data_IF_527306352233
#
_entry.id   IF_527306352233
#
_cell.length_a   1.000
_cell.length_b   1.000
_cell.length_c   1.000
_cell.angle_alpha   90.00
_cell.angle_beta   90.00
_cell.angle_gamma   90.00
#
_symmetry.space_group_name_H-M   'P 1'
#
loop_
_entity.id
_entity.type
_entity.pdbx_description
1 polymer ?
#
# COMPACT_ATOMS: atom_id res chain seq x y z
N UNK A 1 -11.74 -23.75 11.14
CA UNK A 1 -10.65 -23.46 11.30
C UNK A 1 -10.51 -22.51 9.84
N UNK A 2 -10.25 -21.38 10.23
CA UNK A 2 -10.62 -20.45 8.71
C UNK A 2 -8.95 -20.19 8.29
N UNK A 3 -9.14 -20.09 6.91
CA UNK A 3 -8.04 -19.99 5.90
C UNK A 3 -8.05 -18.62 5.66
N UNK A 4 -7.03 -17.85 5.83
CA UNK A 4 -6.81 -16.86 5.09
C UNK A 4 -5.53 -16.73 4.10
N UNK A 5 -6.02 -15.82 2.81
CA UNK A 5 -5.07 -15.88 1.61
C UNK A 5 -4.25 -14.37 1.78
N UNK A 6 -3.05 -14.69 1.99
CA UNK A 6 -1.95 -12.81 1.59
C UNK A 6 -1.97 -12.76 0.34
N UNK A 7 -2.47 -11.43 -0.43
CA UNK A 7 -1.81 -10.55 -1.33
C UNK A 7 -0.54 -9.71 -1.24
N UNK A 8 0.58 -9.59 -1.27
CA UNK A 8 1.63 -8.87 -1.67
C UNK A 8 2.71 -8.60 -2.09
N UNK A 9 3.19 -7.41 -2.64
CA UNK A 9 4.14 -7.10 -4.07
C UNK A 9 5.50 -7.19 -3.88
N UNK A 10 5.61 -6.85 -2.42
CA UNK A 10 7.02 -6.40 -2.37
C UNK A 10 7.67 -7.14 -0.69
N UNK A 11 8.41 -6.50 0.50
CA UNK A 11 9.11 -7.13 1.30
C UNK A 11 8.49 -8.36 2.23
N UNK A 12 7.05 -8.10 2.18
CA UNK A 12 6.19 -9.19 3.02
C UNK A 12 6.76 -8.86 4.68
N UNK A 13 6.48 -7.85 4.94
CA UNK A 13 7.01 -7.70 6.52
C UNK A 13 5.42 -7.88 7.46
N UNK A 14 4.38 -7.24 7.19
CA UNK A 14 3.54 -7.82 7.12
C UNK A 14 2.62 -8.96 7.19
N UNK A 15 3.19 -9.72 5.75
CA UNK A 15 2.57 -10.92 5.56
C UNK A 15 3.18 -11.78 6.51
N UNK A 16 4.98 -11.44 7.33
CA UNK A 16 5.72 -12.44 8.02
C UNK A 16 5.00 -12.32 9.40
N UNK A 17 4.57 -11.07 9.80
CA UNK A 17 4.31 -10.34 10.67
C UNK A 17 2.80 -11.50 10.59
N UNK A 18 2.02 -11.00 10.30
CA UNK A 18 0.85 -12.50 10.69
C UNK A 18 0.58 -13.14 10.62
N UNK A 19 1.47 -14.40 9.48
CA UNK A 19 1.65 -15.15 9.25
C UNK A 19 2.22 -15.95 10.87
N UNK A 20 3.42 -15.28 11.37
CA UNK A 20 3.96 -15.95 12.59
C UNK A 20 2.63 -15.65 13.78
N UNK A 21 1.95 -14.22 13.68
CA UNK A 21 0.44 -14.09 14.68
C UNK A 21 0.07 -15.70 14.80
N UNK A 22 -0.02 -16.10 13.45
CA UNK A 22 -1.26 -17.48 13.21
C UNK A 22 -0.51 -18.88 13.05
N UNK A 23 0.45 -18.75 13.11
CA UNK A 23 0.87 -20.06 12.45
C UNK A 23 1.12 -21.50 13.53
N UNK A 24 1.02 -21.40 14.70
CA UNK A 24 0.89 -21.92 15.73
C UNK A 24 -0.76 -21.60 16.54
N UNK A 25 -1.93 -21.35 15.73
CA UNK A 25 -3.00 -20.95 16.49
C UNK A 25 -4.21 -22.35 15.72
N UNK A 26 -4.84 -22.87 16.68
CA UNK A 26 -5.62 -23.84 16.50
C UNK A 26 -6.70 -23.67 15.15
N UNK A 27 -6.84 -22.65 14.77
CA UNK A 27 -8.13 -21.86 14.58
C UNK A 27 -8.19 -20.92 13.27
N UNK A 28 -6.70 -20.48 12.98
CA UNK A 28 -6.72 -19.58 11.93
C UNK A 28 -5.39 -19.72 11.20
N UNK A 29 -5.24 -19.91 10.36
CA UNK A 29 -3.89 -19.98 9.15
C UNK A 29 -3.95 -19.27 8.33
N UNK A 30 -2.80 -18.64 7.85
CA UNK A 30 -2.00 -18.17 6.69
C UNK A 30 -1.89 -19.66 5.89
N UNK A 31 -2.88 -19.80 4.36
CA UNK A 31 -3.45 -20.94 3.81
C UNK A 31 -2.16 -20.72 2.38
N UNK A 32 -2.09 -19.46 2.04
CA UNK A 32 -1.87 -19.25 0.65
C UNK A 32 -1.18 -17.73 1.11
N UNK A 33 -0.32 -17.58 0.29
CA UNK A 33 0.86 -16.16 -0.65
C UNK A 33 0.37 -16.02 -1.22
N UNK A 34 0.30 -15.50 -2.36
CA UNK A 34 0.09 -15.01 -4.14
C UNK A 34 1.03 -13.32 -3.67
N UNK A 35 1.90 -13.30 -4.84
CA UNK A 35 2.74 -12.09 -5.39
C UNK A 35 2.67 -11.95 -6.45
N UNK A 36 2.63 -10.79 -6.99
CA UNK A 36 2.55 -10.66 -8.18
C UNK A 36 4.47 -10.83 -9.33
N UNK A 37 5.35 -10.51 -8.27
CA UNK A 37 6.78 -10.15 -8.28
C UNK A 37 7.41 -11.34 -7.95
N UNK A 38 8.69 -12.05 -8.73
CA UNK A 38 9.01 -13.29 -8.95
C UNK A 38 10.09 -13.56 -7.31
N UNK A 39 10.47 -12.69 -7.26
CA UNK A 39 11.52 -12.20 -6.34
C UNK A 39 11.29 -10.84 -5.10
N UNK A 40 9.81 -11.24 -4.91
CA UNK A 40 9.42 -10.35 -3.99
C UNK A 40 9.73 -11.31 -2.80
N UNK A 41 10.32 -10.14 -1.42
CA UNK A 41 10.84 -10.64 -0.25
C UNK A 41 9.92 -11.48 0.28
N UNK A 42 8.66 -11.32 0.53
CA UNK A 42 7.40 -12.22 1.49
C UNK A 42 8.11 -13.68 0.77
N UNK A 43 8.47 -14.31 -0.39
CA UNK A 43 8.99 -15.37 -0.99
C UNK A 43 9.69 -15.92 0.03
N UNK A 44 10.98 -15.54 0.32
CA UNK A 44 12.29 -15.60 1.39
C UNK A 44 11.21 -15.77 2.93
N UNK A 45 10.61 -14.99 3.23
CA UNK A 45 10.33 -14.55 4.51
C UNK A 45 9.05 -16.11 4.99
N UNK A 46 8.03 -16.18 3.89
CA UNK A 46 7.40 -17.41 3.94
C UNK A 46 7.65 -18.54 3.88
N UNK A 47 9.01 -18.99 3.24
CA UNK A 47 9.68 -20.61 3.29
C UNK A 47 10.38 -21.11 4.69
N UNK A 48 10.75 -20.24 5.91
CA UNK A 48 10.82 -20.75 7.37
C UNK A 48 9.79 -21.11 7.72
N UNK A 49 8.29 -20.21 7.79
CA UNK A 49 7.00 -20.65 8.16
C UNK A 49 6.61 -21.61 7.16
N UNK A 50 6.96 -22.23 6.60
CA UNK A 50 6.24 -23.54 6.22
C UNK A 50 4.65 -22.74 5.24
N UNK A 51 4.45 -21.73 4.99
CA UNK A 51 3.59 -21.02 4.50
C UNK A 51 3.92 -21.11 2.88
N UNK A 52 2.96 -21.79 2.29
CA UNK A 52 2.57 -22.00 0.52
C UNK A 52 2.34 -20.33 -0.15
N UNK A 53 3.75 -20.25 -1.03
CA UNK A 53 3.78 -19.03 -1.36
C UNK A 53 3.82 -19.22 -2.90
N UNK A 54 3.14 -18.41 -3.85
CA UNK A 54 2.75 -18.47 -5.53
C UNK A 54 3.12 -17.28 -6.19
N UNK A 55 4.14 -17.46 -6.61
CA UNK A 55 4.18 -15.85 -7.89
C UNK A 55 2.80 -16.51 -9.15
N UNK A 56 2.08 -15.30 -9.57
CA UNK A 56 1.27 -14.70 -9.96
C UNK A 56 1.50 -13.92 -11.35
N UNK A 57 1.86 -14.50 -12.24
CA UNK A 57 2.35 -13.24 -13.19
C UNK A 57 1.27 -12.15 -13.77
N UNK A 58 1.56 -11.00 -13.95
CA UNK A 58 0.80 -9.52 -13.81
C UNK A 58 -0.22 -9.31 -15.02
N UNK A 59 0.36 -10.54 -15.66
CA UNK A 59 -0.65 -10.81 -16.96
C UNK A 59 -2.28 -11.30 -16.41
N UNK A 60 -1.73 -12.55 -15.58
CA UNK A 60 -2.99 -12.94 -14.92
C UNK A 60 -3.66 -12.34 -14.49
N UNK A 61 -3.25 -11.46 -13.44
CA UNK A 61 -4.16 -10.16 -12.41
C UNK A 61 -4.76 -9.81 -12.74
N UNK A 62 -4.38 -8.80 -14.41
CA UNK A 62 -4.78 -8.54 -15.74
C UNK A 62 -6.14 -8.65 -16.48
N UNK A 63 -5.70 -10.12 -17.31
CA UNK A 63 -6.48 -10.54 -18.13
C UNK A 63 -7.03 -11.65 -18.08
N UNK A 64 -6.93 -12.57 -16.69
CA UNK A 64 -7.29 -13.72 -16.35
C UNK A 64 -7.60 -14.11 -15.27
N UNK A 65 -8.61 -12.71 -14.47
CA UNK A 65 -8.60 -12.45 -13.08
C UNK A 65 -9.19 -14.16 -11.91
N UNK A 66 -9.92 -14.62 -13.15
CA UNK A 66 -10.89 -15.77 -12.78
C UNK A 66 -9.66 -17.24 -12.33
N UNK A 67 -8.13 -16.74 -12.57
CA UNK A 67 -7.94 -18.18 -12.14
C UNK A 67 -6.93 -17.49 -10.97
N UNK A 68 -7.49 -16.48 -10.35
CA UNK A 68 -6.85 -16.23 -9.27
C UNK A 68 -7.91 -16.55 -8.19
N UNK A 69 -9.43 -16.26 -8.77
CA UNK A 69 -10.64 -16.61 -7.98
C UNK A 69 -10.67 -18.08 -7.65
N UNK A 70 -10.23 -19.07 -8.75
CA UNK A 70 -9.86 -20.33 -8.43
C UNK A 70 -8.66 -20.72 -7.81
N UNK A 71 -7.84 -20.16 -7.79
CA UNK A 71 -6.98 -20.27 -6.90
C UNK A 71 -7.09 -20.28 -5.05
N UNK A 72 -7.71 -19.53 -4.64
CA UNK A 72 -8.75 -18.83 -3.84
C UNK A 72 -9.77 -19.70 -3.74
N UNK A 73 -10.02 -19.93 -4.08
CA UNK A 73 -11.54 -21.27 -3.85
C UNK A 73 -10.89 -22.79 -3.76
N UNK A 74 -9.81 -23.02 -4.61
CA UNK A 74 -9.42 -24.63 -4.35
C UNK A 74 -8.52 -24.61 -3.02
N UNK A 75 -7.96 -23.36 -2.70
CA UNK A 75 -7.36 -23.18 -0.90
C UNK A 75 -8.12 -22.89 -0.03
N UNK A 76 -9.71 -23.02 0.01
CA UNK A 76 -10.50 -22.76 0.62
C UNK A 76 -10.44 -21.78 1.68
N UNK A 77 -9.92 -20.52 0.95
CA UNK A 77 -9.68 -19.20 1.27
C UNK A 77 -11.54 -18.39 1.86
N UNK A 78 -10.88 -17.96 3.56
CA UNK A 78 -12.08 -17.58 3.91
C UNK A 78 -12.27 -15.69 3.80
N UNK A 79 -10.96 -15.20 3.72
CA UNK A 79 -10.42 -14.09 4.07
C UNK A 79 -9.52 -13.50 2.93
N UNK A 80 -9.04 -12.75 2.17
CA UNK A 80 -8.03 -12.13 1.36
C UNK A 80 -7.69 -10.87 2.27
N UNK A 81 -6.56 -10.63 2.42
CA UNK A 81 -5.57 -9.85 3.26
C UNK A 81 -4.60 -9.35 2.22
N UNK A 82 -4.72 -8.19 1.53
CA UNK A 82 -3.95 -7.07 0.92
C UNK A 82 -2.49 -6.69 2.12
N UNK A 83 -1.78 -7.58 2.21
CA UNK A 83 -0.17 -6.99 3.00
C UNK A 83 0.55 -6.24 1.88
N UNK A 84 0.80 -4.64 1.45
CA UNK A 84 1.51 -4.15 0.60
C UNK A 84 1.60 -4.92 -0.79
N UNK A 85 0.31 -5.20 -1.07
CA UNK A 85 -0.20 -5.61 -2.52
C UNK A 85 -0.36 -3.97 -3.39
N UNK A 86 0.44 -3.96 -4.35
CA UNK A 86 0.73 -2.91 -5.24
C UNK A 86 -0.21 -2.96 -6.43
N UNK A 87 -1.77 -3.80 -7.13
CA UNK A 87 -1.87 -3.91 -7.94
C UNK A 87 -3.68 -3.22 -7.43
N UNK A 88 -4.36 -2.90 -8.59
CA UNK A 88 -6.02 -2.79 -8.73
C UNK A 88 -6.19 -4.38 -8.59
N UNK A 89 -7.13 -4.40 -7.23
CA UNK A 89 -7.85 -5.88 -7.63
C UNK A 89 -8.97 -5.53 -8.68
N UNK A 90 -9.10 -6.59 -9.29
CA UNK A 90 -10.09 -7.20 -10.35
C UNK A 90 -11.43 -7.16 -9.66
N UNK A 91 -12.66 -5.90 -9.77
CA UNK A 91 -13.98 -6.78 -9.48
C UNK A 91 -14.35 -7.76 -9.89
N UNK A 92 -13.71 -8.78 -10.16
CA UNK A 92 -14.11 -10.58 -10.89
C UNK A 92 -13.34 -11.19 -9.59
N UNK A 93 -12.34 -10.46 -9.11
CA UNK A 93 -12.50 -10.87 -7.28
C UNK A 93 -12.77 -10.79 -6.46
N UNK A 94 -13.34 -9.06 -6.78
CA UNK A 94 -14.37 -8.73 -4.94
C UNK A 94 -15.20 -8.76 -5.01
N UNK A 95 -15.79 -9.23 -6.27
CA UNK A 95 -17.17 -9.87 -6.84
C UNK A 95 -17.31 -11.30 -5.52
N UNK A 96 -16.77 -12.26 -6.56
CA UNK A 96 -16.10 -13.73 -5.59
C UNK A 96 -16.26 -13.58 -4.10
N UNK A 97 -15.57 -12.53 -3.45
CA UNK A 97 -15.24 -11.96 -2.09
C UNK A 97 -15.51 -10.92 -1.58
N UNK A 98 -16.85 -10.96 -1.66
CA UNK A 98 -18.01 -9.48 -0.96
C UNK A 98 -17.39 -9.76 0.48
N UNK A 99 -17.08 -8.61 1.08
CA UNK A 99 -17.22 -8.38 2.05
C UNK A 99 -16.22 -9.40 2.99
N UNK A 100 -15.41 -9.99 1.73
CA UNK A 100 -14.39 -11.18 2.16
C UNK A 100 -12.77 -10.21 2.20
N UNK A 101 -12.77 -9.35 1.59
CA UNK A 101 -10.96 -9.33 1.22
C UNK A 101 -10.84 -7.27 2.39
N UNK A 102 -10.15 -7.15 2.69
CA UNK A 102 -9.46 -6.29 3.60
C UNK A 102 -7.89 -5.73 3.01
N UNK A 103 -7.56 -4.56 3.04
CA UNK A 103 -6.70 -3.82 2.73
C UNK A 103 -6.19 -2.99 3.86
N UNK A 104 -4.54 -2.68 4.29
CA UNK A 104 -4.07 -1.80 5.27
C UNK A 104 -3.31 -0.78 4.28
N UNK A 105 -3.69 0.59 5.12
CA UNK A 105 -3.65 1.66 3.89
C UNK A 105 -2.89 2.42 5.39
N UNK A 106 -1.35 3.16 4.76
CA UNK A 106 -0.59 3.71 5.46
C UNK A 106 -1.21 5.48 5.85
N UNK A 107 -2.60 5.87 5.90
CA UNK A 107 -2.98 6.94 6.43
C UNK A 107 -3.92 6.90 7.22
N UNK A 108 -4.74 7.85 7.63
CA UNK A 108 -5.99 8.00 7.78
C UNK A 108 -7.13 8.31 6.76
N UNK A 109 -7.79 7.23 6.29
CA UNK A 109 -8.70 7.41 5.30
C UNK A 109 -9.69 7.94 5.67
N UNK A 110 -10.40 8.78 4.98
CA UNK A 110 -10.41 8.87 3.52
C UNK A 110 -8.79 9.67 2.77
N UNK A 111 -8.30 10.46 3.83
CA UNK A 111 -7.29 11.22 3.66
C UNK A 111 -5.98 10.45 2.99
N UNK A 112 -4.99 11.04 2.57
CA UNK A 112 -4.01 10.15 1.55
C UNK A 112 -4.08 8.51 1.11
N UNK A 113 -5.60 8.61 0.73
CA UNK A 113 -6.13 7.64 -0.05
C UNK A 113 -6.19 7.57 -1.29
N UNK A 114 -6.38 7.03 -2.72
CA UNK A 114 -6.31 6.57 -3.88
C UNK A 114 -5.57 6.89 -4.26
N UNK A 115 -5.38 6.60 -5.47
CA UNK A 115 -4.58 6.39 -6.53
C UNK A 115 -3.15 6.76 -6.55
N UNK A 116 -2.12 6.34 -6.34
CA UNK A 116 -1.30 6.83 -6.26
C UNK A 116 -0.66 7.07 -4.84
N UNK A 117 -1.30 7.45 -4.04
CA UNK A 117 -1.00 6.90 -2.50
C UNK A 117 -0.94 5.39 -1.68
N UNK A 118 0.40 5.20 -2.39
CA UNK A 118 0.66 3.81 -1.80
C UNK A 118 2.28 3.75 -0.92
N UNK A 119 2.52 2.97 -0.14
CA UNK A 119 3.76 3.04 0.36
C UNK A 119 4.49 4.15 0.61
N UNK A 120 5.59 4.14 0.05
CA UNK A 120 6.03 5.47 0.59
C UNK A 120 5.81 7.21 0.09
N UNK A 121 5.01 7.13 -1.01
CA UNK A 121 4.60 8.18 -1.56
C UNK A 121 3.42 9.09 -0.35
N UNK A 122 2.06 7.52 0.70
CA UNK A 122 1.86 8.17 1.50
C UNK A 122 2.59 8.96 2.50
N UNK A 123 4.08 8.54 2.89
CA UNK A 123 4.81 9.30 3.95
C UNK A 123 5.07 10.22 3.42
N UNK A 124 5.44 10.49 2.44
CA UNK A 124 6.05 12.19 1.74
C UNK A 124 5.21 13.03 1.13
N UNK A 125 3.59 12.32 0.91
CA UNK A 125 2.71 13.46 1.25
C UNK A 125 2.15 14.05 2.11
N UNK A 126 2.18 13.01 3.57
CA UNK A 126 1.62 13.63 5.11
C UNK A 126 2.89 14.74 5.22
N UNK A 127 3.89 14.17 5.33
CA UNK A 127 5.06 15.35 5.66
C UNK A 127 5.28 16.40 4.86
N UNK A 128 4.77 16.42 3.80
CA UNK A 128 5.10 17.82 2.80
C UNK A 128 3.90 18.92 3.24
N UNK A 129 2.75 18.21 3.95
CA UNK A 129 1.60 18.65 4.09
C UNK A 129 1.83 19.14 5.39
N UNK A 130 2.85 18.88 6.59
CA UNK A 130 2.85 19.66 8.02
C UNK A 130 1.75 19.10 8.35
N UNK A 131 1.10 17.77 8.17
CA UNK A 131 0.74 17.25 9.32
C UNK A 131 0.99 16.92 10.60
N UNK A 132 0.43 16.94 11.52
CA UNK A 132 1.29 16.50 13.28
C UNK A 132 0.48 15.32 13.98
N UNK A 133 -0.38 14.28 12.67
CA UNK A 133 -1.26 13.22 12.77
C UNK A 133 -1.27 12.41 11.53
N UNK A 134 -0.39 11.34 11.77
CA UNK A 134 -1.10 10.45 10.70
C UNK A 134 -1.61 9.13 11.09
N UNK A 135 -1.52 8.30 10.55
CA UNK A 135 -2.16 6.68 11.02
C UNK A 135 -2.19 5.87 9.92
N UNK A 136 -3.13 4.55 10.86
CA UNK A 136 -2.97 3.22 9.41
C UNK A 136 -4.48 2.87 9.81
N UNK A 137 -4.82 2.28 8.90
CA UNK A 137 -6.28 2.43 8.06
C UNK A 137 -6.67 0.84 7.69
N UNK A 138 -7.14 0.19 8.33
CA UNK A 138 -7.60 -1.55 7.72
C UNK A 138 -9.16 -1.04 7.39
N UNK A 139 -9.56 -1.19 6.13
CA UNK A 139 -10.78 -1.30 5.34
C UNK A 139 -11.12 -2.56 4.32
N UNK A 140 -12.33 -2.24 4.26
CA UNK A 140 -12.84 -3.58 2.95
C UNK A 140 -12.67 -3.00 1.65
N UNK A 141 -11.94 -3.99 0.97
CA UNK A 141 -11.38 -3.26 -0.38
C UNK A 141 -13.14 -3.43 -1.40
N UNK A 142 -13.27 -2.74 -1.94
CA UNK A 142 -14.35 -2.71 -3.32
C UNK A 142 -13.88 -2.40 -4.76
N UNK A 143 -14.48 -1.78 -5.60
CA UNK A 143 -13.99 -1.42 -7.09
C UNK A 143 -13.22 -0.23 -7.32
N UNK A 144 -13.04 0.29 -6.03
CA UNK A 144 -12.43 1.74 -5.91
C UNK A 144 -11.15 2.11 -5.04
N UNK A 145 -10.57 2.92 -5.10
CA UNK A 145 -8.90 2.40 -4.50
C UNK A 145 -9.13 3.23 -2.97
N UNK A 146 -8.91 2.38 -2.03
CA UNK A 146 -9.22 3.30 -0.64
C UNK A 146 -10.55 3.63 0.11
N UNK A 147 -11.64 2.98 -0.74
CA UNK A 147 -12.85 3.50 -0.40
C UNK A 147 -13.84 2.75 0.34
N UNK A 148 -13.36 2.11 0.55
CA UNK A 148 -14.69 0.93 1.08
C UNK A 148 -14.44 0.73 3.12
N UNK A 149 -15.55 0.37 3.19
CA UNK A 149 -16.14 0.25 4.88
C UNK A 149 -14.74 0.55 5.39
N UNK A 150 -14.39 1.15 6.61
CA UNK A 150 -13.28 1.55 7.65
C UNK A 150 -13.75 0.61 8.23
N UNK A 151 -12.42 -0.53 8.76
CA UNK A 151 -12.82 -1.48 9.36
C UNK A 151 -12.15 -1.47 10.86
N UNK A 152 -11.14 -0.88 11.21
CA UNK A 152 -10.43 -0.34 11.73
C UNK A 152 -9.08 0.81 11.53
N UNK A 153 -9.14 2.13 12.72
CA UNK A 153 -7.92 2.83 12.45
C UNK A 153 -7.19 3.01 13.61
N UNK A 154 -6.33 3.41 13.63
CA UNK A 154 -5.17 3.54 14.74
C UNK A 154 -4.26 5.05 14.28
N UNK A 155 -3.94 5.85 15.42
CA UNK A 155 -2.96 6.89 14.98
C UNK A 155 -1.53 6.73 15.25
N UNK A 156 -0.62 7.62 14.69
CA UNK A 156 0.29 7.87 14.95
C UNK A 156 0.45 9.50 14.77
N UNK A 157 1.66 10.16 16.10
CA UNK A 157 1.93 11.50 16.40
C UNK A 157 3.19 11.59 15.42
N UNK A 158 3.12 12.89 14.51
CA UNK A 158 4.69 13.09 13.92
C UNK A 158 4.74 14.43 14.73
N UNK A 159 6.53 14.48 14.56
CA UNK A 159 6.65 15.31 15.45
C UNK A 159 7.74 16.02 14.32
N UNK A 160 7.74 17.58 14.75
CA UNK A 160 8.77 18.16 13.56
C UNK A 160 10.07 18.01 13.30
N UNK A 161 10.94 16.64 13.91
CA UNK A 161 11.84 16.10 13.57
C UNK A 161 11.47 14.81 12.21
N UNK A 162 10.19 13.97 12.63
CA UNK A 162 10.13 13.35 11.62
C UNK A 162 10.57 13.60 10.42
N UNK A 163 10.99 12.24 9.21
CA UNK A 163 11.05 12.26 7.98
C UNK A 163 10.04 10.95 7.33
N UNK A 164 9.62 11.01 5.95
CA UNK A 164 9.04 10.06 5.77
C UNK A 164 9.51 9.02 6.06
N UNK A 165 10.69 8.17 6.06
CA UNK A 165 11.20 6.99 6.97
C UNK A 165 10.87 7.36 8.16
N UNK A 166 11.19 7.99 9.24
CA UNK A 166 11.12 7.50 10.39
C UNK A 166 9.46 7.77 10.82
N UNK A 167 8.53 8.21 10.07
CA UNK A 167 7.11 8.42 9.77
C UNK A 167 7.01 6.65 9.59
N UNK A 168 7.42 6.17 8.44
CA UNK A 168 7.25 4.57 8.29
C UNK A 168 7.29 3.67 8.87
N UNK A 169 8.46 4.01 9.82
CA UNK A 169 8.97 2.89 10.97
C UNK A 169 7.70 3.06 11.81
N UNK A 170 7.40 4.22 12.16
CA UNK A 170 6.19 4.32 13.52
C UNK A 170 4.75 3.66 12.94
N UNK A 171 4.60 4.10 11.19
CA UNK A 171 3.69 3.15 10.79
C UNK A 171 3.62 1.85 10.73
N UNK A 172 4.69 1.22 10.00
CA UNK A 172 4.99 -0.34 10.03
C UNK A 172 4.60 -1.07 11.94
N UNK A 173 4.92 -0.25 12.63
CA UNK A 173 5.10 -0.71 14.19
C UNK A 173 3.77 -0.70 14.83
N UNK A 174 2.29 -0.06 13.89
CA UNK A 174 1.21 0.22 14.37
C UNK A 174 0.36 -0.86 13.71
N UNK A 175 0.78 -0.73 12.53
CA UNK A 175 0.41 -2.37 11.26
C UNK A 175 0.45 -3.34 11.80
N UNK A 176 1.65 -3.67 12.97
CA UNK A 176 1.87 -4.60 13.19
C UNK A 176 0.99 -5.46 13.94
N UNK A 177 0.38 -4.24 14.83
CA UNK A 177 -0.75 -5.08 16.00
C UNK A 177 -2.05 -4.32 15.48
N UNK A 178 -2.11 -3.41 14.92
CA UNK A 178 -3.44 -3.57 13.97
C UNK A 178 -4.10 -4.23 12.89
N UNK A 179 -3.10 -4.72 11.55
CA UNK A 179 -3.97 -5.43 11.27
C UNK A 179 -4.15 -7.30 11.61
N UNK A 180 -3.54 -7.75 12.35
CA UNK A 180 -3.61 -9.21 12.80
C UNK A 180 -5.34 -8.82 13.52
N UNK A 181 -5.40 -7.61 14.68
CA UNK A 181 -6.59 -7.16 15.17
C UNK A 181 -8.16 -7.19 14.30
N UNK A 182 -7.45 -6.47 12.75
CA UNK A 182 -8.64 -6.17 11.69
C UNK A 182 -9.06 -7.71 11.33
N UNK A 183 -8.16 -8.61 10.91
CA UNK A 183 -8.32 -10.01 10.50
C UNK A 183 -9.28 -10.44 11.11
N UNK A 184 -8.93 -10.80 12.27
CA UNK A 184 -10.07 -11.63 13.07
C UNK A 184 -11.14 -10.55 13.34
N UNK A 185 -11.41 -9.38 13.23
CA UNK A 185 -12.80 -8.66 13.15
C UNK A 185 -13.57 -9.09 12.59
N UNK A 186 -13.00 -9.30 11.01
CA UNK A 186 -13.40 -9.23 9.63
C UNK A 186 -13.88 -10.62 9.64
N UNK A 187 -13.13 -11.53 10.26
CA UNK A 187 -13.56 -13.44 10.23
C UNK A 187 -14.79 -13.43 11.64
N UNK A 188 -14.97 -12.27 12.84
CA UNK A 188 -16.30 -12.46 13.71
C UNK A 188 -17.44 -11.76 12.48
N UNK A 189 -17.18 -10.36 12.38
CA UNK A 189 -18.49 -9.84 11.16
C UNK A 189 -18.71 -11.13 10.44
N UNK A 190 -17.84 -11.69 9.67
CA UNK A 190 -18.42 -12.96 8.31
C UNK A 190 -19.26 -14.29 9.33
N UNK A 191 -18.91 -14.31 10.61
CA UNK A 191 -19.50 -15.31 10.96
C UNK A 191 -20.81 -14.77 11.53
N UNK A 192 -21.37 -13.80 12.05
CA UNK A 192 -22.24 -13.28 12.64
C UNK A 192 -23.56 -12.93 11.65
N UNK A 193 -22.82 -12.62 10.22
CA UNK A 193 -23.79 -12.28 8.62
C UNK A 193 -24.01 -13.56 7.91
N UNK A 194 -23.75 -15.05 8.75
CA UNK A 194 -24.67 -16.64 7.96
C UNK A 194 -23.76 -16.93 7.08
N UNK A 195 -22.71 -16.68 6.71
CA UNK A 195 -21.56 -17.43 5.32
C UNK A 195 -21.73 -19.06 6.20
N UNK A 196 -23.38 -19.77 6.12
CA UNK A 196 -23.56 -20.83 6.89
C UNK A 196 -22.75 -21.73 6.19
N UNK A 197 -21.67 -22.51 6.16
CA UNK A 197 -20.98 -23.74 6.34
C UNK A 197 -20.90 -24.13 7.03
N UNK A 198 -22.19 -24.72 6.37
CA UNK A 198 -22.50 -26.30 7.97
C UNK A 198 -23.32 -25.90 9.51
N UNK A 199 -24.58 -25.70 9.57
CA UNK A 199 -25.52 -25.71 11.03
C UNK A 199 -25.75 -27.12 10.74
N UNK A 200 -24.55 -28.61 10.93
CA UNK A 200 -25.00 -29.18 11.45
C UNK A 200 -24.14 -30.33 12.93
N UNK A 201 -23.92 -30.25 14.14
CA UNK A 201 -23.40 -30.90 15.02
C UNK A 201 -21.92 -31.52 14.81
N UNK A 202 -21.47 -30.80 15.45
CA UNK A 202 -20.36 -30.75 16.46
C UNK A 202 -20.13 -29.65 17.47
N UNK A 203 -19.07 -29.91 18.39
CA UNK A 203 -19.00 -28.99 19.86
C UNK A 203 -19.40 -27.46 19.96
N UNK A 204 -19.57 -27.23 20.14
CA UNK A 204 -19.71 -25.23 20.32
C UNK A 204 -18.10 -24.86 19.81
N UNK A 205 -17.59 -24.50 18.48
CA UNK A 205 -16.56 -23.67 18.67
C UNK A 205 -16.35 -22.73 19.37
N UNK A 206 -15.50 -22.09 19.77
CA UNK A 206 -15.17 -21.07 20.84
C UNK A 206 -15.62 -19.82 20.12
N UNK A 207 -16.47 -18.58 20.91
CA UNK A 207 -16.41 -17.15 20.30
C UNK A 207 -15.29 -16.56 19.71
N UNK A 208 -15.09 -15.83 18.50
CA UNK A 208 -14.62 -15.08 18.39
C UNK A 208 -13.23 -14.45 19.43
N UNK A 209 -14.01 -13.59 20.11
CA UNK A 209 -13.65 -13.10 21.40
C UNK A 209 -12.84 -13.78 22.64
N UNK A 210 -13.07 -15.36 22.64
CA UNK A 210 -12.25 -16.31 23.44
C UNK A 210 -11.01 -17.42 22.67
N UNK A 211 -11.65 -16.57 21.02
CA UNK A 211 -10.37 -17.10 19.85
C UNK A 211 -9.36 -16.20 20.64
N UNK A 212 -9.43 -15.20 20.60
CA UNK A 212 -8.54 -13.66 20.80
C UNK A 212 -7.67 -13.80 21.76
N UNK A 213 -8.77 -14.12 23.26
CA UNK A 213 -7.92 -14.24 24.22
C UNK A 213 -6.92 -15.13 24.12
N UNK A 214 -6.92 -16.63 23.58
CA UNK A 214 -6.08 -17.70 23.42
C UNK A 214 -4.99 -17.28 22.83
N UNK A 215 -5.29 -16.58 21.52
CA UNK A 215 -4.12 -16.35 20.43
C UNK A 215 -3.24 -15.28 20.63
N UNK A 216 -3.70 -14.30 21.45
CA UNK A 216 -3.13 -13.46 21.85
C UNK A 216 -2.51 -13.58 23.58
N UNK A 217 -2.71 -14.81 23.99
CA UNK A 217 -2.45 -14.94 25.41
C UNK A 217 -2.72 -13.43 26.65
N UNK A 218 -4.06 -13.32 26.27
CA UNK A 218 -4.74 -11.96 27.24
C UNK A 218 -5.86 -12.71 27.90
N UNK A 219 -6.29 -12.12 29.03
CA UNK A 219 -7.34 -12.60 29.94
C UNK A 219 -8.20 -12.36 29.32
N UNK A 220 -9.17 -12.71 29.24
CA UNK A 220 -10.21 -12.04 28.59
C UNK A 220 -11.88 -12.83 29.65
N UNK A 221 -12.39 -11.65 30.13
CA UNK A 221 -13.56 -11.89 30.74
C UNK A 221 -15.04 -11.55 30.21
N UNK A 222 -15.67 -12.25 29.69
CA UNK A 222 -17.19 -11.70 29.00
C UNK A 222 -18.01 -10.66 29.74
N UNK A 223 -18.15 -10.88 31.30
CA UNK A 223 -18.46 -9.78 31.84
C UNK A 223 -18.17 -8.34 32.16
N UNK A 224 -16.82 -8.25 31.90
CA UNK A 224 -15.69 -6.92 31.79
C UNK A 224 -15.65 -6.30 30.56
N UNK A 225 -15.81 -7.29 29.40
CA UNK A 225 -15.53 -6.70 28.30
C UNK A 225 -16.71 -5.52 28.36
N UNK A 226 -16.10 -4.33 28.66
CA UNK A 226 -17.26 -2.85 28.27
C UNK A 226 -17.34 -2.63 26.71
N UNK A 227 -18.68 -3.31 26.37
CA UNK A 227 -19.56 -2.72 25.22
C UNK A 227 -19.05 -1.31 25.04
N UNK A 228 -18.09 -1.12 23.64
CA UNK A 228 -18.01 0.43 23.22
C UNK A 228 -18.80 1.60 23.73
N UNK A 229 -18.68 2.67 24.30
CA UNK A 229 -19.91 3.24 24.44
C UNK A 229 -20.56 3.93 23.86
N UNK A 230 -22.04 4.17 23.96
CA UNK A 230 -23.06 3.99 22.79
C UNK A 230 -22.08 5.21 22.32
N UNK A 231 -22.26 5.37 20.73
CA UNK A 231 -22.16 6.59 19.71
C UNK A 231 -22.65 7.80 20.44
N UNK A 232 -22.51 8.79 20.94
CA UNK A 232 -23.38 9.85 21.57
C UNK A 232 -24.70 10.36 20.57
N UNK A 233 -25.67 10.04 20.90
CA UNK A 233 -26.69 10.87 20.20
C UNK A 233 -27.03 11.87 20.21
N UNK A 234 -26.99 12.95 19.63
CA UNK A 234 -27.42 14.54 19.91
C UNK A 234 -28.33 14.50 20.51
N UNK A 235 -27.94 15.15 22.10
CA UNK A 235 -29.28 15.43 22.80
C UNK A 235 -30.06 16.45 22.09
N UNK A 236 -31.58 15.85 22.48
CA UNK A 236 -32.78 16.45 21.72
C UNK A 236 -32.74 17.88 22.28
N UNK A 237 -32.62 19.36 21.54
CA UNK A 237 -32.56 20.20 22.43
C UNK A 237 -31.62 21.48 22.27
N UNK A 238 -30.38 21.41 21.49
CA UNK A 238 -29.85 22.33 20.67
C UNK A 238 -29.77 22.77 19.91
N UNK A 239 -30.00 24.53 19.71
CA UNK A 239 -30.31 25.04 18.58
C UNK A 239 -29.11 25.15 17.78
N UNK A 240 -28.84 24.93 16.21
CA UNK A 240 -28.01 25.11 15.80
C UNK A 240 -27.88 27.06 15.26
N UNK A 241 -26.44 27.25 15.58
CA UNK A 241 -26.57 28.90 14.97
C UNK A 241 -26.74 29.11 13.30
N UNK A 242 -27.66 29.98 13.41
CA UNK A 242 -28.07 30.20 11.93
C UNK A 242 -26.81 30.47 11.03
N UNK A 243 -27.02 30.00 9.66
CA UNK A 243 -25.99 30.34 8.71
C UNK A 243 -24.34 29.68 8.92
N UNK A 244 -24.49 28.11 8.75
CA UNK A 244 -23.13 27.74 7.27
C UNK A 244 -23.73 26.84 6.32
N UNK A 245 -24.16 27.89 4.98
CA UNK A 245 -24.17 27.10 3.50
C UNK A 245 -25.09 25.69 3.07
N UNK A 246 -26.69 26.41 2.95
CA UNK A 246 -27.14 25.02 2.73
C UNK A 246 -26.77 24.99 1.24
N UNK A 247 -26.07 23.51 0.89
CA UNK A 247 -26.14 23.11 -0.90
C UNK A 247 -27.26 22.93 -1.28
N UNK A 248 -28.05 23.04 -2.60
CA UNK A 248 -29.21 23.01 -2.91
C UNK A 248 -29.47 21.72 -3.42
N UNK A 249 -30.67 21.59 -3.85
CA UNK A 249 -31.21 19.67 -3.78
C UNK A 249 -31.38 19.37 -5.53
N UNK A 250 -30.91 18.22 -5.74
CA UNK A 250 -30.83 17.58 -7.23
C UNK A 250 -31.63 18.28 -8.56
N UNK A 251 -31.32 18.83 -9.24
CA UNK A 251 -32.12 19.13 -10.50
C UNK A 251 -31.58 20.02 -11.30
N UNK A 252 -29.93 19.73 -11.42
CA UNK A 252 -29.18 19.71 -12.95
C UNK A 252 -28.17 19.04 -12.78
N UNK A 253 -28.01 17.90 -12.61
CA UNK A 253 -26.32 17.00 -12.95
C UNK A 253 -26.69 17.41 -14.77
N UNK A 254 -25.81 17.88 -14.93
CA UNK A 254 -25.34 18.26 -16.63
C UNK A 254 -24.10 16.72 -16.51
N UNK A 255 -24.85 16.08 -17.52
CA UNK A 255 -24.14 15.07 -17.94
C UNK A 255 -22.30 15.40 -17.69
N UNK A 256 -21.32 14.52 -17.03
CA UNK A 256 -19.90 15.15 -17.06
C UNK A 256 -19.09 15.17 -18.77
N UNK A 257 -18.27 16.10 -18.90
CA UNK A 257 -18.08 16.15 -20.20
C UNK A 257 -17.36 15.15 -20.24
N UNK A 258 -17.40 14.36 -21.85
CA UNK A 258 -16.30 13.26 -22.04
C UNK A 258 -15.40 13.44 -21.93
N UNK A 259 -14.44 12.21 -20.56
CA UNK A 259 -13.04 12.32 -20.00
C UNK A 259 -11.77 12.88 -20.80
N UNK A 260 -11.52 14.20 -20.35
CA UNK A 260 -10.60 14.74 -21.04
C UNK A 260 -9.39 13.61 -21.20
N UNK A 261 -8.71 13.29 -22.71
CA UNK A 261 -7.45 12.17 -22.52
C UNK A 261 -6.56 12.72 -21.71
N UNK A 262 -6.15 11.66 -20.69
CA UNK A 262 -4.98 11.90 -19.92
C UNK A 262 -3.80 12.18 -20.14
N UNK A 263 -3.33 13.26 -20.83
CA UNK A 263 -1.95 13.30 -21.30
C UNK A 263 -1.28 12.41 -20.83
N UNK A 264 -0.36 11.69 -22.03
CA UNK A 264 0.77 10.81 -21.61
C UNK A 264 1.75 11.30 -20.41
N UNK A 265 2.41 10.68 -19.47
CA UNK A 265 3.45 11.00 -18.84
C UNK A 265 4.64 11.18 -19.43
N UNK A 266 5.37 12.34 -19.09
CA UNK A 266 6.44 12.48 -20.34
C UNK A 266 8.04 11.74 -19.46
N UNK A 267 8.78 11.00 -20.71
CA UNK A 267 9.79 10.11 -19.76
C UNK A 267 10.48 10.43 -18.87
N UNK A 268 10.50 10.10 -18.19
CA UNK A 268 11.64 9.75 -16.89
C UNK A 268 13.05 10.15 -17.13
N UNK A 269 14.17 9.19 -18.23
CA UNK A 269 15.20 8.77 -18.17
C UNK A 269 15.98 8.45 -17.17
N UNK A 270 15.10 7.94 -15.98
CA UNK A 270 16.03 7.34 -14.98
C UNK A 270 17.03 6.30 -15.24
N UNK A 271 16.82 5.36 -15.80
CA UNK A 271 17.84 4.05 -16.18
C UNK A 271 19.17 5.23 -17.04
N UNK A 272 18.96 5.75 -18.07
CA UNK A 272 19.16 6.49 -19.09
C UNK A 272 20.57 7.32 -17.92
N UNK A 273 20.19 8.59 -16.92
CA UNK A 273 20.62 8.54 -16.33
C UNK A 273 21.60 8.19 -14.84
N UNK A 274 21.00 6.79 -14.67
CA UNK A 274 21.82 6.07 -14.03
C UNK A 274 23.39 5.67 -14.33
N UNK A 275 23.20 5.54 -15.82
CA UNK A 275 23.89 4.80 -16.62
C UNK A 275 25.15 5.87 -16.79
N UNK A 276 24.90 6.72 -17.50
CA UNK A 276 25.63 8.04 -17.60
C UNK A 276 26.22 8.63 -16.38
N UNK A 277 25.49 8.24 -15.30
CA UNK A 277 26.49 8.93 -13.86
C UNK A 277 27.77 7.57 -13.88
N UNK A 278 27.35 6.41 -13.97
CA UNK A 278 28.47 5.76 -13.85
C UNK A 278 29.52 5.34 -14.83
N UNK A 279 29.05 5.66 -15.87
CA UNK A 279 30.54 5.22 -16.83
C UNK A 279 30.74 6.80 -17.56
N UNK A 280 30.33 8.02 -17.33
CA UNK A 280 30.48 9.27 -17.85
C UNK A 280 31.33 10.58 -16.70
N UNK A 281 30.16 11.22 -16.31
CA UNK A 281 30.56 12.10 -15.21
C UNK A 281 29.64 12.18 -14.54
N UNK A 282 30.50 11.89 -12.98
CA UNK A 282 29.22 12.11 -11.44
C UNK A 282 28.70 13.09 -11.24
N UNK A 283 29.12 14.29 -11.39
CA UNK A 283 28.25 15.66 -10.63
C UNK A 283 27.50 15.98 -11.74
N UNK A 284 27.53 15.88 -13.07
CA UNK A 284 26.19 15.90 -13.95
C UNK A 284 24.99 14.94 -14.03
N UNK A 285 25.52 13.77 -13.81
CA UNK A 285 25.11 12.18 -13.78
C UNK A 285 23.80 12.64 -12.28
N UNK A 286 24.36 12.73 -11.53
CA UNK A 286 23.59 12.78 -9.84
C UNK A 286 22.67 13.80 -10.31
N UNK A 287 22.93 14.99 -10.88
CA UNK A 287 21.87 16.08 -11.03
C UNK A 287 20.56 15.37 -12.41
N UNK A 288 21.19 14.83 -13.25
CA UNK A 288 20.17 14.10 -13.97
C UNK A 288 19.41 13.54 -13.40
N UNK A 289 19.70 12.34 -12.48
CA UNK A 289 19.14 11.53 -11.40
C UNK A 289 18.06 12.33 -10.72
N UNK A 290 18.33 13.26 -10.07
CA UNK A 290 17.31 13.90 -9.21
C UNK A 290 16.49 14.44 -10.32
N UNK A 291 16.29 15.28 -11.48
CA UNK A 291 15.19 15.43 -12.40
C UNK A 291 14.69 14.18 -12.51
N UNK A 292 15.47 13.43 -13.37
CA UNK A 292 14.63 12.08 -13.54
C UNK A 292 13.67 11.61 -12.50
N UNK A 293 13.61 12.11 -11.27
CA UNK A 293 13.21 11.19 -10.12
C UNK A 293 11.87 12.32 -9.79
N UNK A 294 12.10 13.59 -10.62
CA UNK A 294 10.58 14.70 -10.11
C UNK A 294 10.03 14.16 -11.19
N UNK A 295 9.68 13.82 -12.12
CA UNK A 295 9.22 13.31 -13.28
C UNK A 295 7.72 12.49 -13.23
N UNK A 296 8.09 11.81 -12.54
CA UNK A 296 6.80 10.89 -12.16
C UNK A 296 5.91 11.78 -10.85
N UNK A 297 6.68 12.17 -9.85
CA UNK A 297 6.29 12.95 -8.63
C UNK A 297 5.51 14.10 -9.53
N UNK A 298 5.83 14.72 -10.02
CA UNK A 298 4.85 16.30 -10.73
C UNK A 298 3.69 15.83 -11.32
N UNK A 299 4.40 14.69 -12.26
CA UNK A 299 3.04 14.14 -13.01
C UNK A 299 2.34 13.93 -12.45
N UNK A 300 2.09 13.18 -11.32
CA UNK A 300 1.11 12.70 -10.48
C UNK A 300 0.47 13.73 -9.73
N UNK A 301 1.00 14.84 -9.10
CA UNK A 301 0.91 15.74 -8.67
C UNK A 301 0.07 17.05 -9.31
N UNK A 302 -0.85 16.05 -10.50
CA UNK A 302 -1.08 17.72 -11.88
C UNK A 302 -0.60 18.31 -12.10
N UNK A 303 0.87 18.64 -11.91
CA UNK A 303 1.41 20.05 -12.99
C UNK A 303 2.26 18.96 -14.02
N UNK A 304 1.27 18.81 -14.81
CA UNK A 304 2.13 18.07 -16.00
C UNK A 304 2.89 19.16 -16.78
N UNK A 305 3.38 20.51 -16.74
CA UNK A 305 3.79 21.40 -17.66
C UNK A 305 5.70 20.78 -16.74
N UNK A 306 5.29 21.20 -15.42
CA UNK A 306 5.93 20.67 -14.59
C UNK A 306 7.22 19.24 -14.48
N UNK A 307 6.39 18.57 -15.10
CA UNK A 307 6.60 17.39 -15.27
C UNK A 307 7.29 17.38 -16.76
N UNK A 308 6.85 17.85 -17.51
CA UNK A 308 7.53 18.16 -19.19
C UNK A 308 9.08 18.74 -18.77
N UNK A 309 8.91 19.84 -17.63
CA UNK A 309 10.28 20.86 -17.76
C UNK A 309 11.36 19.71 -16.93
N UNK A 310 11.06 19.07 -15.86
CA UNK A 310 11.70 18.33 -15.05
C UNK A 310 12.39 16.83 -16.32
N UNK A 311 11.57 16.52 -16.95
CA UNK A 311 11.94 15.08 -18.25
C UNK A 311 13.37 16.07 -19.19
N UNK A 312 12.73 17.55 -19.55
CA UNK A 312 13.50 17.90 -20.06
C UNK A 312 15.15 18.11 -19.63
N UNK A 313 14.93 18.74 -18.44
CA UNK A 313 16.04 18.91 -17.74
C UNK A 313 17.39 17.66 -17.50
N UNK A 314 16.35 16.71 -17.21
CA UNK A 314 17.02 15.58 -16.94
C UNK A 314 17.62 15.21 -18.13
N UNK A 315 16.85 14.97 -19.52
CA UNK A 315 17.35 14.87 -20.68
C UNK A 315 18.97 15.91 -20.82
N UNK A 316 18.71 17.30 -20.68
CA UNK A 316 19.83 18.11 -20.82
C UNK A 316 21.22 18.02 -20.08
N UNK A 317 20.97 17.14 -18.68
CA UNK A 317 21.95 17.05 -17.51
C UNK A 317 22.38 15.73 -18.24
N UNK A 318 21.65 13.96 -18.72
CA UNK A 318 21.98 13.17 -19.54
C UNK A 318 22.87 13.48 -20.61
N UNK A 319 23.02 14.68 -21.44
CA UNK A 319 23.53 15.08 -22.33
C UNK A 319 25.03 15.86 -22.25
N UNK A 320 24.74 16.88 -21.07
CA UNK A 320 26.32 17.31 -20.06
C UNK A 320 27.06 16.67 -19.60
N UNK A 321 26.27 15.15 -18.92
CA UNK A 321 27.32 14.04 -18.44
C UNK A 321 27.49 13.38 -19.59
N UNK A 322 27.30 13.00 -20.15
CA UNK A 322 27.73 12.39 -21.54
C UNK A 322 28.57 13.08 -22.27
N UNK A 323 28.94 14.14 -22.37
CA UNK A 323 29.82 15.26 -23.04
C UNK A 323 30.96 15.27 -22.30
N UNK A 324 30.62 15.54 -21.38
CA UNK A 324 32.20 15.91 -20.68
C UNK A 324 32.81 14.41 -20.21
N UNK A 325 32.19 13.40 -20.07
CA UNK A 325 32.50 11.83 -20.24
C UNK A 325 33.68 11.89 -20.67
N UNK A 326 32.69 12.00 -22.08
CA UNK A 326 33.61 11.88 -23.51
C UNK A 326 34.59 12.94 -23.64
N UNK A 327 34.87 14.17 -23.44
CA UNK A 327 35.91 15.35 -23.44
C UNK A 327 36.88 14.80 -22.57
N UNK A 328 36.65 14.54 -20.86
CA UNK A 328 37.85 13.92 -20.61
C UNK A 328 38.37 12.97 -20.34
N UNK A 329 38.00 11.80 -20.90
CA UNK A 329 38.33 10.73 -21.44
C UNK A 329 39.50 10.70 -22.45
N UNK A 330 38.76 11.44 -23.86
CA UNK A 330 39.52 11.38 -24.62
C UNK A 330 40.55 13.03 -25.10
N UNK A 331 40.57 13.69 -24.57
CA UNK A 331 41.22 14.89 -24.10
C UNK A 331 42.18 14.57 -23.16
N UNK A 332 41.41 14.95 -21.87
CA UNK A 332 42.33 15.55 -20.71
C UNK A 332 43.07 14.01 -19.95
N UNK A 333 42.30 13.25 -19.87
CA UNK A 333 43.29 11.56 -19.70
C UNK A 333 44.11 11.80 -20.21
N UNK A 334 44.76 11.60 -22.12
CA UNK A 334 45.70 11.23 -22.63
C UNK A 334 46.71 12.53 -22.21
N UNK A 335 46.44 13.68 -22.64
CA UNK A 335 46.72 14.76 -22.06
C UNK A 335 47.86 15.17 -20.68
N UNK A 336 46.89 14.15 -20.06
CA UNK A 336 47.38 14.36 -18.35
C UNK A 336 49.07 13.20 -18.46
N UNK A 337 48.64 12.22 -19.17
CA UNK A 337 49.47 10.71 -19.21
C UNK A 337 50.52 11.34 -20.06
N UNK A 338 50.53 12.18 -21.13
CA UNK A 338 51.74 12.55 -22.06
C UNK A 338 52.15 13.55 -20.95
N UNK A 339 51.83 14.43 -19.99
CA UNK A 339 52.73 15.76 -19.35
C UNK A 339 53.08 15.26 -18.37
N UNK A 340 52.56 14.04 -18.04
CA UNK A 340 53.57 13.35 -16.45
C UNK A 340 54.47 12.40 -16.83
N UNK A 341 54.68 11.74 -18.20
CA UNK A 341 55.68 11.04 -19.29
C UNK A 341 56.82 12.51 -19.32
N UNK A 342 56.30 13.41 -20.18
CA UNK A 342 57.61 14.41 -20.54
C UNK A 342 58.28 15.19 -19.59
N UNK A 343 57.18 15.20 -18.14
CA UNK A 343 57.47 16.26 -16.85
C UNK A 343 58.35 15.56 -15.75
N UNK A 344 59.15 14.47 -16.19
CA UNK A 344 59.99 13.81 -15.21
C UNK A 344 61.28 13.63 -15.98
#
# INVERSE_FOLDING_TARGET
>A
MYNIAILASGSGTNAENIAKTFNQGMLLRVRLVLTDHADAGVIERMRPLGVETRYVKPSVWRNEPQQVVDMLNAHGIDLVVLAGFMRFVSPVIVDAFPQRIINIHPALLPAYGGKGMWGHHVHDAVIAAGEKQSGVTVHYVDDKYDHGEILMQDTVDITPEDTPETLEQKIHRVEYSLYPRAIVEALRRLSENGDSKEEAAAEAKPTVDEMWAQTLKVDYNPATAVTPPPIPQPAAGQAVPPNAGIMPPPSQMQTPPPAAAVEPMPQSYLAMAIIVTLLCCFIPGVLAILFSSRVSSKYYAGDIEGARRASRLAQIWIIVSFCLGVLSTTLYLPYMIVASAFGA
#
